data_IF_477095621482
#
_entry.id   IF_477095621482
#
_cell.length_a   1.000
_cell.length_b   1.000
_cell.length_c   1.000
_cell.angle_alpha   90.00
_cell.angle_beta   90.00
_cell.angle_gamma   90.00
#
_symmetry.space_group_name_H-M   'P 1'
#
loop_
_entity.id
_entity.type
_entity.pdbx_description
1 polymer ?
#
# COMPACT_ATOMS: atom_id res chain seq x y z
N UNK A 1 -4.01 5.81 14.85
CA UNK A 1 -2.41 4.97 15.16
C UNK A 1 -1.63 4.65 13.87
N UNK A 2 -2.57 3.78 13.28
CA UNK A 2 -1.92 2.80 11.80
C UNK A 2 -1.87 4.18 11.27
N UNK A 3 -1.94 5.30 10.56
CA UNK A 3 -1.80 6.33 9.76
C UNK A 3 -0.52 6.59 10.00
N UNK A 4 -1.13 7.14 11.25
CA UNK A 4 0.29 8.25 11.28
C UNK A 4 1.57 7.25 11.47
N UNK A 5 1.68 6.22 12.45
CA UNK A 5 2.65 5.54 11.86
C UNK A 5 3.14 5.30 10.54
N UNK A 6 2.63 4.97 9.34
CA UNK A 6 2.87 4.81 8.12
C UNK A 6 3.37 6.29 7.74
N UNK A 7 3.06 7.35 8.05
CA UNK A 7 3.18 8.61 7.67
C UNK A 7 4.47 8.94 8.87
N UNK A 8 4.90 8.50 9.43
CA UNK A 8 6.20 8.44 9.99
C UNK A 8 7.10 8.08 9.35
N UNK A 9 7.17 6.34 8.98
CA UNK A 9 8.02 5.37 8.53
C UNK A 9 8.11 6.25 6.81
N UNK A 10 7.52 6.58 6.49
CA UNK A 10 7.55 7.00 5.15
C UNK A 10 8.20 8.20 4.65
N UNK A 11 7.87 9.40 6.09
CA UNK A 11 8.67 10.35 5.93
C UNK A 11 10.47 10.22 6.32
N UNK A 12 10.35 9.57 7.67
CA UNK A 12 11.64 8.80 7.58
C UNK A 12 12.27 8.39 6.87
N UNK A 13 11.84 7.13 5.57
CA UNK A 13 12.51 6.53 5.09
C UNK A 13 12.66 6.72 4.02
N UNK A 14 12.43 7.97 3.46
CA UNK A 14 12.38 8.72 1.79
C UNK A 14 12.84 10.55 2.45
N UNK A 15 13.31 10.58 3.33
CA UNK A 15 13.75 12.18 4.44
C UNK A 15 12.88 13.19 3.23
N UNK A 16 11.50 12.81 3.73
CA UNK A 16 10.94 13.94 2.93
C UNK A 16 9.85 14.20 3.06
N UNK A 17 9.23 15.23 4.08
CA UNK A 17 8.30 15.87 4.79
C UNK A 17 7.02 15.60 3.49
N UNK A 18 5.72 15.03 3.85
CA UNK A 18 4.39 15.04 3.44
C UNK A 18 3.96 16.47 4.25
N UNK A 19 3.48 16.89 2.77
CA UNK A 19 2.81 18.77 2.63
C UNK A 19 0.83 18.75 3.06
N UNK A 20 0.40 17.58 2.29
CA UNK A 20 -1.07 17.45 2.39
C UNK A 20 -1.03 15.84 2.18
N UNK A 21 -2.60 15.92 2.62
CA UNK A 21 -2.99 14.74 3.17
C UNK A 21 -4.31 15.08 2.56
N UNK A 22 -5.23 14.30 1.79
CA UNK A 22 -6.30 14.24 1.34
C UNK A 22 -6.64 13.17 1.63
N UNK A 23 -8.15 13.74 2.46
CA UNK A 23 -8.99 12.44 2.55
C UNK A 23 -10.63 12.52 2.26
N UNK A 24 -11.35 11.41 2.31
CA UNK A 24 -13.05 11.57 2.34
C UNK A 24 -13.58 11.96 3.46
N UNK A 25 -14.47 12.72 3.26
CA UNK A 25 -15.50 13.49 4.68
C UNK A 25 -15.84 12.70 5.66
N UNK A 26 -15.82 11.01 5.03
CA UNK A 26 -15.84 9.53 5.84
C UNK A 26 -15.32 10.12 7.66
N UNK A 27 -16.33 9.91 8.38
CA UNK A 27 -16.13 9.77 9.67
C UNK A 27 -14.94 9.06 10.19
N UNK A 28 -14.52 8.00 9.80
CA UNK A 28 -13.27 7.12 10.31
C UNK A 28 -12.07 7.89 9.92
N UNK A 29 -11.89 9.14 9.13
CA UNK A 29 -10.69 9.30 8.96
C UNK A 29 -10.31 10.84 9.73
N UNK A 30 -11.30 11.70 10.30
CA UNK A 30 -12.00 12.57 10.89
C UNK A 30 -11.41 12.38 12.79
N UNK A 31 -10.54 11.77 12.83
CA UNK A 31 -9.92 11.51 14.31
C UNK A 31 -9.61 12.93 14.47
N UNK A 32 -10.36 13.66 16.05
CA UNK A 32 -9.35 14.26 16.63
C UNK A 32 -7.49 14.44 17.05
N UNK A 33 -7.61 12.70 17.24
CA UNK A 33 -6.04 12.46 17.18
C UNK A 33 -5.23 13.05 15.92
N UNK A 34 -5.69 12.90 14.50
CA UNK A 34 -5.33 12.65 13.03
C UNK A 34 -5.43 14.19 13.10
N UNK A 35 -6.23 15.10 13.28
CA UNK A 35 -5.82 16.56 13.18
C UNK A 35 -4.72 17.09 13.88
N UNK A 36 -4.56 17.02 15.29
CA UNK A 36 -3.35 17.31 16.82
C UNK A 36 -2.71 16.86 15.71
N UNK A 37 -2.43 15.39 15.45
CA UNK A 37 -1.09 15.08 14.90
C UNK A 37 -0.60 15.73 13.22
N UNK A 38 -1.51 16.02 12.65
CA UNK A 38 -1.32 17.07 11.23
C UNK A 38 -1.24 18.78 11.71
N UNK A 39 -2.04 18.87 12.53
CA UNK A 39 -1.36 20.55 13.05
C UNK A 39 0.29 20.44 13.66
N UNK A 40 0.85 19.34 14.12
CA UNK A 40 2.23 19.34 14.75
C UNK A 40 3.11 19.14 13.69
N UNK A 41 2.93 18.23 12.83
CA UNK A 41 3.51 18.11 11.75
C UNK A 41 3.92 19.22 10.54
N UNK A 42 2.77 19.93 11.01
CA UNK A 42 2.68 21.11 9.90
C UNK A 42 1.73 20.54 8.18
N UNK A 43 0.93 19.51 8.84
CA UNK A 43 0.59 18.73 7.08
C UNK A 43 -0.71 19.29 7.34
N UNK A 44 -1.49 19.74 6.15
CA UNK A 44 -2.26 20.51 5.49
C UNK A 44 -3.15 19.02 5.14
N UNK A 45 -4.33 19.08 5.79
CA UNK A 45 -5.61 18.33 6.07
C UNK A 45 -6.38 18.79 4.70
N UNK A 46 -6.69 18.25 4.35
CA UNK A 46 -7.89 18.41 2.83
C UNK A 46 -8.57 17.18 2.65
N UNK A 47 -10.47 17.58 3.18
CA UNK A 47 -11.56 16.67 3.04
C UNK A 47 -11.82 16.82 1.80
N UNK A 48 -12.22 16.06 0.54
CA UNK A 48 -13.22 16.09 -0.13
C UNK A 48 -14.70 15.94 0.48
N UNK A 49 -15.40 16.75 -0.58
CA UNK A 49 -17.11 16.51 -0.59
C UNK A 49 -17.69 14.97 -0.40
N UNK A 50 -18.84 15.01 0.55
CA UNK A 50 -19.48 13.94 0.58
C UNK A 50 -20.07 13.60 -0.66
N UNK A 51 -20.26 12.22 -1.09
CA UNK A 51 -21.09 12.21 -2.11
C UNK A 51 -20.23 12.35 -3.47
N UNK A 52 -19.58 12.41 -4.30
CA UNK A 52 -18.13 13.07 -4.84
C UNK A 52 -17.18 12.00 -4.95
N UNK A 53 -17.23 10.50 -5.44
CA UNK A 53 -16.54 9.96 -5.71
C UNK A 53 -15.48 9.86 -6.56
N UNK A 54 -15.74 11.35 -7.54
CA UNK A 54 -14.49 11.69 -7.90
C UNK A 54 -13.74 11.90 -7.82
N UNK A 55 -13.66 12.68 -6.60
CA UNK A 55 -12.83 13.82 -6.12
C UNK A 55 -11.76 12.58 -4.97
N UNK A 56 -12.58 11.89 -5.05
CA UNK A 56 -11.27 10.50 -4.32
C UNK A 56 -11.17 9.10 -5.51
N UNK A 57 -11.56 9.21 -7.17
CA UNK A 57 -11.62 8.29 -7.78
C UNK A 57 -10.15 7.67 -7.74
N UNK A 58 -8.76 8.46 -7.75
CA UNK A 58 -7.87 7.74 -7.84
C UNK A 58 -7.38 6.63 -6.82
N UNK A 59 -7.87 6.73 -5.63
CA UNK A 59 -7.58 6.13 -4.50
C UNK A 59 -8.29 4.85 -4.62
N UNK A 60 -9.76 5.22 -4.49
CA UNK A 60 -11.01 3.50 -5.13
C UNK A 60 -10.59 3.37 -5.95
N UNK A 61 -9.86 3.54 -7.41
CA UNK A 61 -9.65 3.15 -8.44
C UNK A 61 -8.45 2.33 -8.15
N UNK A 62 -7.11 3.04 -7.31
CA UNK A 62 -6.14 1.84 -6.98
C UNK A 62 -6.56 1.07 -5.92
N UNK A 63 -7.31 0.96 -4.93
CA UNK A 63 -7.82 0.28 -3.90
C UNK A 63 -8.56 -0.87 -4.31
N UNK A 64 -9.76 -0.86 -5.18
CA UNK A 64 -10.46 -1.30 -6.45
C UNK A 64 -9.28 -2.11 -7.06
N UNK A 65 -8.34 -2.01 -8.01
CA UNK A 65 -7.45 -2.80 -8.30
C UNK A 65 -6.37 -3.67 -7.82
N UNK A 66 -6.15 -2.82 -6.65
CA UNK A 66 -5.27 -4.17 -5.66
C UNK A 66 -6.23 -5.05 -5.18
N UNK A 67 -7.72 -5.16 -4.91
CA UNK A 67 -8.29 -5.95 -4.21
C UNK A 67 -8.72 -7.01 -5.03
N UNK A 68 -9.04 -6.65 -6.75
CA UNK A 68 -9.20 -7.61 -7.99
C UNK A 68 -7.81 -8.52 -8.22
N UNK A 69 -6.44 -7.37 -8.29
CA UNK A 69 -5.67 -8.83 -8.23
C UNK A 69 -5.32 -9.58 -6.95
N UNK A 70 -5.17 -8.95 -5.75
CA UNK A 70 -4.99 -10.10 -4.80
C UNK A 70 -6.16 -10.98 -4.82
N UNK A 71 -7.55 -11.10 -5.45
CA UNK A 71 -8.28 -11.86 -5.13
C UNK A 71 -7.89 -13.14 -6.56
N UNK A 72 -7.58 -12.43 -7.53
CA UNK A 72 -7.24 -13.07 -8.91
C UNK A 72 -5.76 -14.28 -8.35
N UNK A 73 -4.86 -13.55 -7.57
CA UNK A 73 -3.64 -14.16 -7.41
C UNK A 73 -4.18 -15.57 -6.34
N UNK A 74 -4.95 -15.18 -5.62
CA UNK A 74 -5.31 -16.29 -4.52
C UNK A 74 -6.24 -17.68 -4.94
N UNK A 75 -7.36 -16.96 -6.39
CA UNK A 75 -7.69 -17.75 -7.34
C UNK A 75 -7.19 -18.66 -8.11
N UNK A 76 -5.95 -18.16 -8.85
CA UNK A 76 -5.23 -18.75 -9.30
C UNK A 76 -3.97 -19.51 -8.62
N UNK A 77 -3.92 -19.40 -7.56
CA UNK A 77 -2.89 -20.06 -7.19
C UNK A 77 -3.61 -21.69 -6.03
N UNK A 78 -4.75 -21.01 -5.73
CA UNK A 78 -5.98 -21.84 -5.32
C UNK A 78 -5.55 -21.72 -3.88
N UNK A 79 -5.18 -21.13 -3.52
CA UNK A 79 -4.97 -20.85 -1.36
C UNK A 79 -5.39 -20.84 -0.86
N UNK A 80 -6.08 -20.80 0.39
CA UNK A 80 -6.95 -20.33 1.19
C UNK A 80 -6.74 -18.89 1.36
N UNK A 81 -8.07 -18.46 1.97
CA UNK A 81 -8.24 -17.00 2.21
C UNK A 81 -7.25 -16.22 3.49
N UNK A 82 -7.20 -17.24 4.25
CA UNK A 82 -6.36 -16.51 5.09
C UNK A 82 -5.01 -16.23 4.94
N UNK A 83 -4.29 -16.11 3.43
CA UNK A 83 -3.44 -15.83 3.20
C UNK A 83 -3.58 -14.30 2.56
N UNK A 84 -4.82 -14.01 2.62
CA UNK A 84 -5.54 -12.65 1.66
C UNK A 84 -4.09 -11.67 2.17
N UNK A 85 -3.22 -11.10 3.54
CA UNK A 85 -3.02 -10.28 3.75
C UNK A 85 -1.69 -9.79 2.65
N UNK A 86 -1.29 -11.60 2.76
CA UNK A 86 0.18 -11.56 1.49
C UNK A 86 -0.07 -11.06 0.38
N UNK A 87 -1.37 -12.00 0.34
CA UNK A 87 -1.88 -11.24 -1.54
C UNK A 87 -2.14 -10.23 -1.96
N UNK A 88 -2.51 -9.24 -0.86
CA UNK A 88 -2.51 -7.91 -0.30
C UNK A 88 -1.00 -7.16 -1.09
N UNK A 89 -0.49 -7.72 -0.05
CA UNK A 89 0.75 -6.97 0.05
C UNK A 89 1.66 -7.41 -1.15
N UNK A 90 1.56 -8.44 -1.71
CA UNK A 90 2.41 -9.28 -3.28
C UNK A 90 1.73 -8.09 -4.60
N UNK A 91 0.48 -7.96 -4.38
CA UNK A 91 -0.18 -7.18 -5.49
C UNK A 91 0.41 -5.95 -5.61
N UNK A 92 0.51 -4.93 -4.34
CA UNK A 92 0.81 -3.89 -4.06
C UNK A 92 2.65 -4.05 -4.57
N UNK A 93 3.13 -4.63 -3.78
CA UNK A 93 4.65 -4.84 -3.69
C UNK A 93 5.25 -5.01 -5.55
N UNK A 94 4.28 -5.56 -6.23
CA UNK A 94 4.50 -5.86 -7.67
C UNK A 94 3.89 -4.69 -8.63
N UNK A 95 3.01 -4.59 -8.22
CA UNK A 95 2.48 -3.45 -8.90
C UNK A 95 2.73 -2.09 -9.09
N UNK A 96 3.69 -1.78 -7.78
CA UNK A 96 4.60 -0.39 -7.32
C UNK A 96 5.53 -0.40 -8.40
N UNK A 97 6.23 -1.55 -9.14
CA UNK A 97 7.41 -2.19 -9.52
C UNK A 97 7.41 -2.39 -11.23
N UNK A 98 6.13 -2.56 -11.48
CA UNK A 98 5.91 -3.46 -12.52
C UNK A 98 4.96 -2.01 -13.43
N UNK A 99 4.49 -1.85 -12.80
CA UNK A 99 3.19 -0.79 -13.96
C UNK A 99 3.66 0.44 -14.07
N UNK A 100 3.57 0.78 -15.16
CA UNK A 100 4.41 2.22 -15.74
C UNK A 100 2.96 3.17 -15.85
N UNK A 101 2.79 4.36 -15.01
CA UNK A 101 2.51 5.32 -15.28
C UNK A 101 2.61 6.22 -16.54
N UNK A 102 1.76 5.99 -17.60
CA UNK A 102 1.98 6.65 -18.59
C UNK A 102 2.60 7.97 -18.80
N UNK A 103 1.50 9.11 -17.97
CA UNK A 103 2.13 10.55 -17.81
C UNK A 103 3.56 10.73 -17.81
N UNK A 104 4.27 9.72 -17.18
CA UNK A 104 5.74 10.12 -16.23
C UNK A 104 6.59 8.81 -17.18
N UNK A 105 5.87 8.05 -18.01
CA UNK A 105 6.53 6.75 -18.75
C UNK A 105 7.33 6.11 -16.89
N UNK A 106 7.59 5.66 -16.21
CA UNK A 106 8.02 5.48 -14.76
C UNK A 106 6.97 4.69 -14.03
N UNK A 107 7.58 3.86 -13.44
CA UNK A 107 7.08 2.73 -12.04
C UNK A 107 6.54 3.76 -11.22
N UNK A 108 5.92 3.28 -10.02
CA UNK A 108 5.08 4.25 -8.83
C UNK A 108 6.99 4.10 -7.84
N UNK A 109 7.49 3.36 -8.01
CA UNK A 109 8.97 3.02 -7.27
C UNK A 109 9.91 3.87 -8.00
N UNK A 110 10.13 4.02 -8.96
CA UNK A 110 11.54 4.60 -9.94
C UNK A 110 11.24 6.24 -9.63
N UNK A 111 9.40 6.61 -9.62
CA UNK A 111 9.33 7.78 -9.41
C UNK A 111 9.75 8.35 -7.73
N UNK A 112 9.68 7.52 -6.82
CA UNK A 112 9.52 7.27 -5.71
C UNK A 112 11.25 7.72 -5.13
N UNK A 113 12.06 6.15 -5.56
CA UNK A 113 13.54 6.22 -5.05
C UNK A 113 14.39 6.55 -6.48
N UNK A 114 13.91 7.36 -7.61
CA UNK A 114 14.70 7.79 -9.00
C UNK A 114 15.45 6.52 -9.30
N UNK A 115 14.84 5.69 -8.93
CA UNK A 115 16.07 3.87 -9.37
C UNK A 115 14.72 2.90 -10.02
N UNK A 116 14.85 2.66 -11.20
CA UNK A 116 14.80 1.64 -11.81
C UNK A 116 14.90 0.52 -11.21
N UNK A 117 13.50 -0.41 -10.79
CA UNK A 117 13.39 -1.43 -9.97
C UNK A 117 14.03 -2.88 -10.50
N UNK A 118 14.92 -3.75 -10.26
CA UNK A 118 14.85 -5.00 -10.84
C UNK A 118 13.13 -6.06 -10.47
N UNK A 119 12.90 -6.82 -11.60
CA UNK A 119 12.17 -7.64 -11.43
C UNK A 119 12.44 -8.70 -11.62
N UNK A 120 13.91 -9.06 -11.93
CA UNK A 120 14.32 -10.29 -11.88
C UNK A 120 14.13 -11.45 -11.06
N UNK A 121 14.29 -10.75 -9.62
CA UNK A 121 13.17 -11.56 -8.05
C UNK A 121 11.99 -11.77 -8.17
N UNK A 122 10.90 -11.68 -8.90
CA UNK A 122 9.42 -11.94 -8.62
C UNK A 122 9.50 -13.95 -8.97
N UNK A 123 8.91 -13.74 -7.83
CA UNK A 123 8.23 -15.28 -7.71
C UNK A 123 6.48 -15.62 -8.18
N UNK A 124 5.89 -16.48 -8.56
CA UNK A 124 4.76 -16.90 -9.04
C UNK A 124 4.36 -16.70 -7.58
N UNK A 125 2.98 -15.76 -6.85
CA UNK A 125 2.25 -16.21 -5.57
C UNK A 125 1.61 -17.51 -5.79
N UNK A 126 1.88 -18.16 -4.62
CA UNK A 126 1.59 -19.81 -3.89
C UNK A 126 2.79 -20.10 -4.67
N UNK A 127 4.18 -19.93 -5.35
CA UNK A 127 5.28 -21.10 -5.16
C UNK A 127 5.63 -21.74 -3.83
N UNK A 128 5.77 -22.48 -4.51
CA UNK A 128 6.32 -23.66 -3.07
C UNK A 128 8.08 -23.08 -2.61
N UNK A 129 7.77 -23.04 -1.06
CA UNK A 129 8.70 -22.43 -0.30
C UNK A 129 9.05 -23.08 0.69
N UNK A 130 10.48 -23.70 1.02
CA UNK A 130 11.15 -24.18 2.21
C UNK A 130 10.98 -23.64 3.59
N UNK A 131 10.70 -24.01 4.84
CA UNK A 131 10.74 -22.99 5.61
C UNK A 131 11.88 -23.77 6.28
N UNK A 132 13.08 -22.86 6.73
CA UNK A 132 14.28 -22.97 7.24
C UNK A 132 13.51 -23.24 8.65
N UNK A 133 13.23 -24.42 9.55
CA UNK A 133 13.26 -24.50 10.89
C UNK A 133 14.46 -24.48 11.67
N UNK A 134 15.02 -23.25 11.94
CA UNK A 134 15.70 -23.03 13.38
C UNK A 134 15.26 -23.41 14.26
N UNK A 135 15.69 -25.20 14.85
CA UNK A 135 15.86 -25.95 15.79
C UNK A 135 15.08 -25.85 17.07
N UNK A 136 13.76 -25.12 16.86
CA UNK A 136 12.72 -25.51 17.83
C UNK A 136 12.02 -26.07 17.74
N UNK A 137 12.16 -27.54 18.29
CA UNK A 137 11.19 -28.53 18.01
C UNK A 137 9.62 -27.83 19.11
N UNK A 138 8.52 -27.18 18.35
CA UNK A 138 7.34 -27.86 18.86
C UNK A 138 6.80 -29.03 19.49
N UNK A 139 6.48 -29.66 20.63
CA UNK A 139 6.26 -30.74 20.80
C UNK A 139 4.25 -30.43 20.19
N UNK A 140 4.27 -31.64 19.82
CA UNK A 140 2.70 -32.02 19.48
C UNK A 140 1.45 -31.17 20.33
#
# INVERSE_FOLDING_TARGET
EVLIDFLRLVQRGLQAQVRVVRTNKGTKILNQTLHAYFAAEGIQHQTSVARTPEQNGVVERRKRTLVKAARTMLSAAKVPLFFWAEAIATACFTQNRSLVIPRHEKTPYHIIYDRKSSVKFFHIFGSVCYIVRDGEILKK
#
